data_IF_556349796356
#
_entry.id   IF_556349796356
#
_cell.length_a   1.000
_cell.length_b   1.000
_cell.length_c   1.000
_cell.angle_alpha   90.00
_cell.angle_beta   90.00
_cell.angle_gamma   90.00
#
_symmetry.space_group_name_H-M   'P 1'
#
loop_
_entity.id
_entity.type
_entity.pdbx_description
1 polymer ?
#
# COMPACT_ATOMS: atom_id res chain seq x y z
N UNK A 1 32.47 -58.14 -46.76
CA UNK A 1 30.90 -57.62 -46.64
C UNK A 1 30.91 -56.78 -45.29
N UNK A 2 30.77 -55.61 -45.61
CA UNK A 2 30.96 -54.54 -44.89
C UNK A 2 29.09 -54.20 -45.10
N UNK A 3 28.53 -54.02 -43.62
CA UNK A 3 27.53 -53.52 -42.90
C UNK A 3 27.40 -52.03 -42.66
N UNK A 4 26.98 -51.38 -43.77
CA UNK A 4 26.03 -49.81 -43.22
C UNK A 4 25.37 -49.66 -42.53
N UNK A 5 25.52 -49.37 -41.39
CA UNK A 5 24.15 -49.29 -40.55
C UNK A 5 24.24 -47.48 -41.06
N UNK A 6 22.80 -47.23 -41.12
CA UNK A 6 22.04 -45.70 -41.20
C UNK A 6 21.84 -45.64 -39.91
N UNK A 7 22.02 -44.63 -38.85
CA UNK A 7 21.75 -44.30 -37.94
C UNK A 7 20.01 -42.88 -38.48
N UNK A 8 19.33 -43.25 -37.96
CA UNK A 8 18.34 -42.21 -37.91
C UNK A 8 18.38 -41.25 -36.73
N UNK A 9 18.37 -40.31 -36.98
CA UNK A 9 18.88 -38.88 -35.83
C UNK A 9 17.12 -38.47 -35.50
N UNK A 10 16.71 -38.62 -34.55
CA UNK A 10 15.36 -37.96 -34.13
C UNK A 10 15.61 -36.25 -33.78
N UNK A 11 15.26 -35.48 -34.26
CA UNK A 11 14.53 -34.64 -33.86
C UNK A 11 14.24 -34.65 -32.31
N UNK A 12 14.75 -33.85 -31.74
CA UNK A 12 14.14 -33.46 -30.29
C UNK A 12 13.04 -32.36 -29.97
N UNK A 13 12.21 -31.93 -30.51
CA UNK A 13 11.13 -31.21 -30.41
C UNK A 13 11.10 -30.88 -28.97
N UNK A 14 12.51 -29.27 -28.89
CA UNK A 14 12.18 -29.11 -27.58
C UNK A 14 10.50 -28.03 -27.23
N UNK A 15 10.66 -28.65 -26.30
CA UNK A 15 8.78 -28.09 -25.48
C UNK A 15 9.37 -26.64 -25.44
N UNK A 16 8.41 -25.67 -26.03
CA UNK A 16 8.40 -24.46 -25.10
C UNK A 16 7.72 -24.78 -24.02
N UNK A 17 9.08 -24.51 -23.01
CA UNK A 17 8.39 -24.03 -21.84
C UNK A 17 7.72 -22.64 -21.68
N UNK A 18 6.02 -22.74 -20.65
CA UNK A 18 5.70 -22.05 -20.40
C UNK A 18 5.94 -20.73 -19.60
N UNK A 19 7.15 -20.25 -19.81
CA UNK A 19 7.50 -18.99 -18.94
C UNK A 19 6.96 -18.04 -18.97
N UNK A 20 5.91 -17.66 -17.44
CA UNK A 20 5.48 -16.51 -17.57
C UNK A 20 5.63 -15.15 -18.00
N UNK A 21 5.06 -14.39 -19.12
CA UNK A 21 5.94 -13.68 -19.54
C UNK A 21 6.39 -12.68 -18.84
N UNK A 22 7.57 -12.31 -19.09
CA UNK A 22 8.72 -10.97 -18.29
C UNK A 22 7.98 -10.32 -18.50
N UNK A 23 7.92 -9.58 -17.23
CA UNK A 23 7.40 -8.21 -17.03
C UNK A 23 7.61 -7.08 -17.62
N UNK A 24 7.54 -7.06 -18.93
CA UNK A 24 8.55 -5.58 -19.82
C UNK A 24 7.91 -4.58 -18.65
N UNK A 25 9.36 -3.96 -18.22
CA UNK A 25 9.29 -2.59 -17.98
C UNK A 25 8.84 -1.32 -18.77
N UNK A 26 8.84 -1.56 -19.77
CA UNK A 26 8.47 -0.91 -20.81
C UNK A 26 6.60 0.03 -21.03
N UNK A 27 5.66 -0.72 -20.20
CA UNK A 27 4.36 -0.10 -20.21
C UNK A 27 4.32 0.79 -18.86
N UNK A 28 4.53 2.34 -19.53
CA UNK A 28 4.41 3.03 -18.54
C UNK A 28 3.64 3.26 -17.57
N UNK A 29 4.23 2.86 -16.06
CA UNK A 29 3.03 2.77 -15.25
C UNK A 29 3.26 3.90 -14.13
N UNK A 30 2.37 4.74 -13.60
CA UNK A 30 2.07 5.93 -13.27
C UNK A 30 3.25 5.65 -12.34
N UNK A 31 4.01 6.96 -11.96
CA UNK A 31 5.22 7.23 -11.16
C UNK A 31 4.22 7.10 -9.17
N UNK A 32 5.36 6.22 -8.84
CA UNK A 32 4.79 5.53 -7.40
C UNK A 32 4.44 7.41 -6.53
N UNK A 33 3.42 6.97 -5.50
CA UNK A 33 3.49 8.65 -4.93
C UNK A 33 4.96 7.88 -3.68
N UNK A 34 5.29 9.01 -2.93
CA UNK A 34 6.58 8.80 -1.97
C UNK A 34 5.53 10.37 -0.89
N UNK A 35 5.92 9.54 0.31
CA UNK A 35 5.95 10.82 1.24
C UNK A 35 6.26 10.36 2.55
N UNK A 36 7.21 11.09 3.20
CA UNK A 36 7.98 10.79 4.50
C UNK A 36 7.57 11.72 5.36
N UNK A 37 7.60 11.52 6.63
CA UNK A 37 7.84 11.85 7.58
C UNK A 37 8.31 11.56 9.09
N UNK A 38 8.85 12.89 9.72
CA UNK A 38 9.90 12.34 10.82
C UNK A 38 8.90 12.27 12.44
N UNK A 39 8.98 11.14 13.40
CA UNK A 39 8.16 11.05 13.55
C UNK A 39 9.47 10.91 14.98
N UNK A 40 9.23 12.18 16.48
CA UNK A 40 9.87 11.84 17.56
C UNK A 40 9.74 10.90 18.98
N UNK A 41 10.10 9.62 17.74
CA UNK A 41 10.25 8.34 18.64
C UNK A 41 11.34 7.27 18.49
N UNK A 42 11.32 6.22 18.94
CA UNK A 42 12.11 5.17 18.59
C UNK A 42 11.61 4.47 17.62
N UNK A 43 12.53 3.81 16.91
CA UNK A 43 12.13 2.93 15.50
C UNK A 43 11.16 2.20 15.86
N UNK A 44 11.14 0.99 16.97
CA UNK A 44 10.63 0.07 17.94
C UNK A 44 9.45 0.59 17.98
N UNK A 45 9.16 2.03 18.47
CA UNK A 45 7.78 2.10 19.04
C UNK A 45 6.96 2.94 17.99
N UNK A 46 7.12 3.18 16.68
CA UNK A 46 6.88 3.82 15.57
C UNK A 46 6.60 2.20 14.47
N UNK A 47 7.43 1.32 14.42
CA UNK A 47 7.04 0.26 13.93
C UNK A 47 5.99 -0.61 14.81
N UNK A 48 5.72 -0.46 16.23
CA UNK A 48 4.39 -1.29 16.64
C UNK A 48 3.33 -0.59 16.41
N UNK A 49 3.29 0.78 15.71
CA UNK A 49 2.31 1.64 15.84
C UNK A 49 1.11 0.80 14.11
N UNK A 50 2.29 0.51 13.50
CA UNK A 50 1.89 0.04 11.84
C UNK A 50 1.92 -2.03 11.63
N UNK A 51 2.34 -1.88 12.89
CA UNK A 51 2.44 -3.73 13.02
C UNK A 51 1.53 -4.52 13.64
N UNK A 52 0.65 -3.96 14.76
CA UNK A 52 -0.12 -4.09 15.80
C UNK A 52 -1.30 -3.46 15.87
N UNK A 53 -2.29 -4.18 15.92
CA UNK A 53 -3.99 -4.34 15.86
C UNK A 53 -4.16 -2.45 16.52
N UNK A 54 -3.49 -2.65 17.91
CA UNK A 54 -3.35 -1.42 19.09
C UNK A 54 -2.95 -0.37 18.27
N UNK A 55 -1.28 -0.60 17.65
CA UNK A 55 -0.70 0.47 16.88
C UNK A 55 -1.91 1.28 15.94
N UNK A 56 -2.50 0.27 14.74
CA UNK A 56 -3.48 0.71 13.71
C UNK A 56 -4.74 1.65 14.33
N UNK A 57 -5.32 1.16 15.81
CA UNK A 57 -6.38 1.89 16.27
C UNK A 57 -6.09 3.09 16.95
N UNK A 58 -4.47 3.17 17.03
CA UNK A 58 -3.94 5.17 17.35
C UNK A 58 -4.15 5.67 16.86
N UNK A 59 -3.91 5.69 15.80
CA UNK A 59 -3.68 6.63 14.61
C UNK A 59 -4.18 6.31 13.24
N UNK A 60 -4.37 5.04 12.58
CA UNK A 60 -4.71 4.92 11.29
C UNK A 60 -6.22 4.60 10.93
N UNK A 61 -6.80 3.61 11.92
CA UNK A 61 -7.87 3.83 11.63
C UNK A 61 -8.95 3.36 12.91
N UNK A 62 -10.08 3.04 13.03
CA UNK A 62 -11.05 2.78 14.27
C UNK A 62 -10.51 1.72 14.29
N UNK A 63 -10.76 0.48 13.65
CA UNK A 63 -10.04 -0.78 14.04
C UNK A 63 -9.04 -1.46 12.98
N UNK A 64 -8.53 -2.58 13.33
CA UNK A 64 -7.56 -3.33 12.26
C UNK A 64 -7.30 -4.49 12.57
N UNK A 65 -6.94 -5.65 11.55
CA UNK A 65 -5.95 -6.87 11.92
C UNK A 65 -4.89 -6.40 11.53
N UNK A 66 -3.88 -7.19 11.96
CA UNK A 66 -2.34 -7.37 11.49
C UNK A 66 -1.82 -8.64 12.66
N UNK A 67 -1.71 -9.75 11.47
CA UNK A 67 -0.47 -10.96 11.65
C UNK A 67 0.67 -10.41 11.06
N UNK A 68 1.45 -10.26 11.56
CA UNK A 68 2.58 -9.68 11.19
C UNK A 68 3.59 -11.32 10.52
N UNK A 69 3.47 -11.05 9.86
CA UNK A 69 4.45 -12.49 8.95
C UNK A 69 4.29 -12.28 7.14
N UNK A 70 4.98 -12.68 6.48
CA UNK A 70 4.42 -12.80 5.15
C UNK A 70 3.23 -13.90 5.09
N UNK A 71 2.18 -13.31 4.24
CA UNK A 71 0.81 -13.21 3.68
C UNK A 71 0.08 -13.46 5.06
N UNK A 72 0.53 -13.04 5.83
CA UNK A 72 -0.33 -12.44 6.98
C UNK A 72 -1.38 -11.74 6.74
N UNK A 73 -2.64 -11.28 7.27
CA UNK A 73 -3.77 -10.64 7.45
C UNK A 73 -3.07 -9.15 7.40
N UNK A 74 -3.30 -7.89 6.97
CA UNK A 74 -3.66 -6.58 7.01
C UNK A 74 -4.68 -5.31 6.95
N UNK A 75 -5.60 -5.67 7.88
CA UNK A 75 -7.00 -5.05 7.95
C UNK A 75 -6.79 -3.95 8.29
N UNK A 76 -6.87 -2.83 7.63
CA UNK A 76 -7.64 -1.30 8.17
C UNK A 76 -8.80 -1.05 8.13
N UNK A 77 -9.46 -0.66 9.10
CA UNK A 77 -11.19 -0.62 8.76
C UNK A 77 -11.55 0.66 9.42
N UNK A 78 -12.05 1.67 8.75
CA UNK A 78 -12.16 3.13 8.61
C UNK A 78 -13.24 3.31 9.24
N UNK A 79 -14.22 2.28 9.35
CA UNK A 79 -15.66 2.09 9.16
C UNK A 79 -15.91 1.04 9.70
N UNK A 80 -15.49 0.03 10.92
CA UNK A 80 -16.00 -1.40 11.08
C UNK A 80 -17.12 -1.12 11.23
N UNK A 81 -18.26 -0.60 11.43
CA UNK A 81 -19.23 -0.76 11.26
C UNK A 81 -20.04 -1.20 9.85
N UNK A 82 -19.65 -0.91 9.35
CA UNK A 82 -20.23 -1.14 7.29
C UNK A 82 -20.37 -2.41 7.01
N UNK A 83 -21.12 -2.55 6.34
CA UNK A 83 -21.03 -4.36 5.43
C UNK A 83 -19.61 -4.78 5.09
N UNK A 84 -19.00 -5.48 5.39
CA UNK A 84 -17.75 -6.19 4.78
C UNK A 84 -17.87 -5.85 3.25
N UNK A 85 -16.50 -5.52 2.64
CA UNK A 85 -16.04 -4.82 1.49
C UNK A 85 -16.51 -3.15 1.56
N UNK A 86 -16.56 -2.49 2.80
CA UNK A 86 -17.29 -1.33 2.49
C UNK A 86 -16.74 -0.37 4.18
N UNK A 87 -15.69 -1.71 4.78
CA UNK A 87 -15.15 -1.03 6.00
C UNK A 87 -13.65 -0.56 5.64
N UNK A 88 -13.22 -0.65 4.81
CA UNK A 88 -12.09 0.34 4.62
C UNK A 88 -11.09 -0.61 3.84
N UNK A 89 -9.89 -0.66 4.29
CA UNK A 89 -9.00 -1.94 3.55
C UNK A 89 -8.84 -2.82 4.07
N UNK A 90 -9.76 -3.54 3.17
CA UNK A 90 -9.85 -5.45 4.43
C UNK A 90 -9.25 -6.66 3.63
N UNK A 91 -8.67 -7.47 4.19
CA UNK A 91 -7.96 -8.53 3.67
C UNK A 91 -6.84 -8.47 2.79
N UNK A 92 -6.11 -7.09 3.07
CA UNK A 92 -4.90 -6.68 2.83
C UNK A 92 -4.20 -8.18 2.79
N UNK A 93 -3.10 -8.28 2.73
CA UNK A 93 -1.98 -8.95 2.60
C UNK A 93 -0.26 -8.19 3.13
N UNK A 94 0.29 -9.01 3.92
CA UNK A 94 1.51 -8.36 3.63
C UNK A 94 2.27 -9.19 2.91
N UNK A 95 2.81 -8.60 2.03
CA UNK A 95 4.19 -8.93 0.86
C UNK A 95 5.57 -9.27 1.59
N UNK A 96 6.06 -8.63 2.13
CA UNK A 96 7.50 -8.85 2.97
C UNK A 96 7.65 -7.78 4.37
N UNK A 97 8.33 -8.61 4.95
CA UNK A 97 8.36 -7.56 6.65
C UNK A 97 9.65 -8.04 6.98
N UNK A 98 10.09 -6.61 7.18
CA UNK A 98 12.02 -7.01 7.92
C UNK A 98 11.56 -6.26 8.88
N UNK A 99 11.33 -6.64 9.86
CA UNK A 99 11.37 -5.74 11.40
C UNK A 99 12.26 -4.53 11.80
N UNK A 100 11.39 -2.99 12.27
CA UNK A 100 11.77 -2.03 12.38
C UNK A 100 13.05 -1.18 10.86
N UNK A 101 12.42 -2.25 9.83
CA UNK A 101 12.88 -1.71 8.81
C UNK A 101 11.93 -1.59 8.00
N UNK A 102 10.96 -1.91 7.18
CA UNK A 102 10.29 -2.14 5.76
C UNK A 102 9.29 -3.15 6.46
N UNK A 103 7.90 -2.81 5.58
CA UNK A 103 6.63 -3.52 5.81
C UNK A 103 6.19 -3.13 4.15
N UNK A 104 5.87 -4.26 3.19
CA UNK A 104 5.05 -4.41 2.04
C UNK A 104 3.80 -4.57 2.05
N UNK A 105 2.61 -4.14 1.79
CA UNK A 105 1.15 -4.64 1.88
C UNK A 105 0.61 -4.48 0.33
N UNK A 106 -0.75 -5.03 0.62
CA UNK A 106 -1.17 -5.40 -1.22
C UNK A 106 -2.06 -4.07 -0.17
N UNK A 107 -2.69 -3.32 -1.65
CA UNK A 107 -3.79 -2.35 -0.85
C UNK A 107 -4.87 -2.54 -1.85
N UNK A 108 -6.09 -1.79 -1.81
CA UNK A 108 -7.35 -1.77 -2.32
C UNK A 108 -7.93 -0.67 -2.81
N UNK A 109 -8.52 -0.28 -3.67
CA UNK A 109 -9.04 1.18 -4.39
C UNK A 109 -10.46 0.81 -3.25
N UNK A 110 -10.52 2.34 -2.95
CA UNK A 110 -11.78 2.89 -2.49
C UNK A 110 -13.05 2.44 -3.81
N UNK A 111 -14.11 2.44 -2.92
CA UNK A 111 -15.78 2.25 -4.19
C UNK A 111 -15.79 3.18 -5.04
N UNK A 112 -15.27 4.44 -4.39
CA UNK A 112 -15.55 5.84 -5.87
C UNK A 112 -14.79 4.82 -7.15
N UNK A 113 -13.58 4.23 -7.44
CA UNK A 113 -13.10 4.01 -8.48
C UNK A 113 -13.56 2.42 -8.92
N UNK A 114 -14.89 2.29 -9.42
CA UNK A 114 -15.81 1.45 -9.97
C UNK A 114 -15.27 0.63 -10.60
N UNK A 115 -13.92 0.61 -11.31
CA UNK A 115 -13.63 0.20 -12.63
C UNK A 115 -12.44 -0.46 -12.20
N UNK A 116 -11.96 -0.17 -11.06
CA UNK A 116 -10.36 -0.90 -10.78
C UNK A 116 -10.42 -1.06 -9.22
N UNK A 117 -11.76 -1.13 -8.34
CA UNK A 117 -11.95 -1.36 -6.86
C UNK A 117 -11.45 -2.47 -6.92
N UNK A 118 -11.77 -3.97 -7.41
CA UNK A 118 -10.90 -5.30 -7.09
C UNK A 118 -9.74 -5.22 -7.43
N UNK A 119 -9.09 -4.12 -7.82
CA UNK A 119 -7.49 -4.20 -8.29
C UNK A 119 -6.76 -4.26 -7.05
N UNK A 120 -5.52 -4.35 -6.93
CA UNK A 120 -4.50 -4.17 -6.00
C UNK A 120 -3.63 -3.40 -6.06
N UNK A 121 -3.14 -2.47 -5.62
CA UNK A 121 -1.68 -2.13 -5.78
C UNK A 121 -0.95 -2.18 -4.75
N UNK A 122 0.11 -1.74 -4.38
CA UNK A 122 1.38 -2.15 -3.46
C UNK A 122 1.29 -0.99 -2.19
N UNK A 123 1.78 -0.87 -0.97
CA UNK A 123 2.48 0.35 -0.21
C UNK A 123 3.48 0.02 0.41
N UNK A 124 4.51 0.34 1.17
CA UNK A 124 5.86 0.17 1.48
C UNK A 124 5.94 0.85 2.00
N UNK A 125 6.15 0.55 3.34
CA UNK A 125 6.79 1.27 4.51
C UNK A 125 8.16 1.00 4.46
N UNK A 126 9.34 2.43 4.78
CA UNK A 126 10.57 1.93 5.41
C UNK A 126 10.75 2.52 6.49
N UNK A 127 11.50 2.58 7.80
CA UNK A 127 11.97 3.13 8.67
C UNK A 127 12.88 3.25 9.01
N UNK A 128 13.54 4.40 9.18
CA UNK A 128 14.88 4.53 9.40
C UNK A 128 15.11 5.47 10.63
N UNK A 129 16.14 5.14 11.73
CA UNK A 129 16.85 5.42 12.71
C UNK A 129 17.14 7.18 11.80
N UNK A 130 17.03 8.41 12.89
CA UNK A 130 17.13 9.39 12.33
C UNK A 130 17.95 10.70 13.77
N UNK A 131 19.04 10.88 13.47
CA UNK A 131 19.91 11.42 14.77
C UNK A 131 19.25 12.66 15.17
N UNK A 132 18.42 13.58 14.32
CA UNK A 132 17.81 15.18 14.26
C UNK A 132 16.46 14.95 14.67
N UNK A 133 15.82 13.89 14.09
CA UNK A 133 13.77 13.73 14.84
C UNK A 133 13.81 12.07 15.38
N UNK A 134 14.25 11.55 15.64
CA UNK A 134 13.64 9.98 16.00
C UNK A 134 13.52 9.39 14.84
N UNK A 135 12.62 8.88 14.49
CA UNK A 135 12.45 8.05 13.44
C UNK A 135 11.71 8.97 12.04
N UNK A 136 12.46 8.30 10.88
CA UNK A 136 11.93 8.78 9.53
C UNK A 136 10.86 7.60 8.85
N UNK A 137 9.59 7.95 8.89
CA UNK A 137 9.02 7.06 8.01
C UNK A 137 8.51 7.08 6.59
N UNK A 138 8.63 6.29 5.49
CA UNK A 138 8.79 6.97 4.03
C UNK A 138 7.78 5.68 4.13
N UNK A 139 6.81 6.51 3.23
CA UNK A 139 5.53 5.61 2.29
C UNK A 139 5.28 6.33 0.86
N UNK A 140 6.11 4.39 0.36
CA UNK A 140 5.27 4.28 -0.84
C UNK A 140 4.77 3.83 -1.35
N UNK A 141 3.47 4.24 -2.22
CA UNK A 141 2.39 3.68 -2.78
C UNK A 141 2.80 3.48 -4.19
N UNK A 142 2.42 2.32 -5.21
CA UNK A 142 3.29 1.88 -6.45
C UNK A 142 2.28 0.84 -6.95
N UNK A 143 2.46 0.44 -8.02
CA UNK A 143 1.55 -0.54 -8.99
C UNK A 143 0.53 -0.34 -9.46
N UNK A 144 0.41 1.10 -9.70
CA UNK A 144 -0.37 1.34 -10.60
C UNK A 144 -0.78 0.97 -12.11
N UNK A 145 -2.14 0.94 -12.53
CA UNK A 145 -2.63 0.61 -13.55
C UNK A 145 -2.40 2.30 -14.38
N UNK A 146 -2.93 2.36 -16.05
CA UNK A 146 -2.40 3.01 -16.93
C UNK A 146 -3.96 3.97 -17.16
N UNK A 147 -5.12 3.33 -16.75
CA UNK A 147 -6.46 4.20 -16.65
C UNK A 147 -6.61 5.27 -16.31
N UNK A 148 -7.11 6.20 -16.81
CA UNK A 148 -7.64 8.09 -15.93
C UNK A 148 -7.89 7.41 -14.51
N UNK A 149 -9.16 6.27 -14.36
CA UNK A 149 -9.31 6.23 -12.54
C UNK A 149 -8.07 5.89 -11.94
N UNK A 150 -6.92 4.72 -12.26
CA UNK A 150 -5.67 5.19 -11.61
C UNK A 150 -5.15 5.92 -11.56
N UNK A 151 -5.24 7.14 -12.57
CA UNK A 151 -4.75 8.63 -12.15
C UNK A 151 -4.95 9.32 -10.93
N UNK A 152 -6.69 9.23 -10.99
CA UNK A 152 -7.59 9.71 -10.25
C UNK A 152 -7.26 9.22 -8.48
N UNK A 153 -6.89 7.84 -8.86
CA UNK A 153 -6.73 6.98 -7.28
C UNK A 153 -5.49 7.39 -6.62
N UNK A 154 -4.42 7.50 -7.67
CA UNK A 154 -3.17 8.06 -7.27
C UNK A 154 -3.05 9.41 -6.61
N UNK A 155 -3.65 10.48 -7.41
CA UNK A 155 -3.91 11.73 -6.48
C UNK A 155 -4.80 11.40 -5.18
N UNK A 156 -5.87 10.70 -5.28
CA UNK A 156 -6.05 10.62 -4.05
C UNK A 156 -5.65 10.12 -2.59
N UNK A 157 -4.85 9.10 -2.90
CA UNK A 157 -3.77 8.60 -2.30
C UNK A 157 -2.84 9.49 -2.01
N UNK A 158 -2.10 10.45 -2.95
CA UNK A 158 -1.27 11.02 -2.14
C UNK A 158 -1.69 11.81 -0.89
N UNK A 159 -3.02 12.54 -0.74
CA UNK A 159 -3.28 13.44 -0.17
C UNK A 159 -3.89 12.31 1.33
N UNK A 160 -4.38 11.34 1.08
CA UNK A 160 -4.69 10.69 2.20
C UNK A 160 -3.24 9.57 2.90
N UNK A 161 -2.34 10.00 2.21
CA UNK A 161 -1.33 9.59 2.82
C UNK A 161 -0.68 10.04 3.67
N UNK A 162 -0.79 11.59 3.51
CA UNK A 162 0.20 13.12 4.06
C UNK A 162 -0.91 12.71 5.42
N UNK A 163 -2.18 13.02 5.25
CA UNK A 163 -3.25 12.45 6.34
C UNK A 163 -2.76 11.79 7.27
N UNK A 164 -2.77 10.65 7.06
CA UNK A 164 -2.25 9.05 7.48
C UNK A 164 -0.44 9.68 8.33
N UNK A 165 0.07 10.34 7.90
CA UNK A 165 1.46 10.55 8.38
C UNK A 165 1.29 12.02 9.51
N UNK A 166 0.10 12.77 9.24
CA UNK A 166 -0.06 13.83 10.13
C UNK A 166 -0.83 13.19 11.30
N UNK A 167 -1.59 12.17 11.02
CA UNK A 167 -2.01 11.60 12.37
C UNK A 167 -1.21 10.62 12.88
N UNK A 168 -0.30 10.03 12.64
CA UNK A 168 1.45 9.02 13.13
C UNK A 168 1.54 10.49 14.16
N UNK A 169 2.12 11.70 13.52
CA UNK A 169 2.83 12.56 14.17
C UNK A 169 1.84 13.03 15.38
N UNK A 170 0.78 13.17 14.90
CA UNK A 170 -0.08 14.01 16.46
C UNK A 170 -0.50 12.61 17.60
N UNK A 171 -0.11 11.47 17.06
CA UNK A 171 -0.84 10.77 18.23
C UNK A 171 0.84 10.90 19.26
N UNK A 172 2.19 10.96 18.17
CA UNK A 172 3.36 11.05 19.58
C UNK A 172 3.44 12.47 20.48
N UNK A 173 2.90 13.03 19.79
CA UNK A 173 2.73 14.44 20.58
C UNK A 173 1.43 14.73 21.57
N UNK A 174 0.44 14.07 21.28
CA UNK A 174 -1.13 14.31 22.07
C UNK A 174 -1.43 13.41 22.52
N UNK A 175 -1.09 12.20 22.11
CA UNK A 175 -1.33 10.62 22.40
C UNK A 175 -2.42 10.05 21.97
N UNK A 176 -3.25 8.52 21.62
CA UNK A 176 -3.80 7.97 20.76
C UNK A 176 -5.03 8.70 20.18
N UNK A 177 -5.45 9.08 19.09
CA UNK A 177 -6.62 9.40 18.07
C UNK A 177 -7.82 9.26 18.91
N UNK A 178 -8.44 9.91 19.74
CA UNK A 178 -10.05 9.96 19.89
C UNK A 178 -10.88 9.83 18.28
N UNK A 179 -11.07 8.91 18.03
CA UNK A 179 -12.07 8.65 17.18
C UNK A 179 -13.62 9.18 16.99
N UNK A 180 -13.91 9.50 18.14
CA UNK A 180 -14.72 10.42 18.28
C UNK A 180 -14.91 11.95 18.09
N UNK A 181 -13.88 12.17 18.30
CA UNK A 181 -13.49 13.92 18.17
C UNK A 181 -12.31 14.03 17.30
N UNK A 182 -11.85 13.40 16.51
CA UNK A 182 -10.53 13.85 15.55
C UNK A 182 -10.87 14.87 14.98
N UNK A 183 -9.88 15.93 15.44
CA UNK A 183 -9.65 17.22 14.80
C UNK A 183 -9.48 17.28 13.61
N UNK A 184 -10.45 18.78 13.21
CA UNK A 184 -10.56 18.59 11.64
C UNK A 184 -9.87 18.55 10.77
N UNK A 185 -8.88 18.86 11.03
CA UNK A 185 -7.18 19.08 10.25
C UNK A 185 -6.74 17.52 9.68
N UNK A 186 -7.19 16.92 10.44
CA UNK A 186 -6.92 15.03 10.30
C UNK A 186 -7.82 14.12 9.77
N UNK A 187 -8.87 14.87 9.25
CA UNK A 187 -9.89 13.99 8.12
C UNK A 187 -9.39 14.82 6.86
N UNK A 188 -9.19 13.13 5.78
CA UNK A 188 -8.88 13.59 4.49
C UNK A 188 -10.48 13.17 3.76
N UNK A 189 -11.07 14.33 2.81
CA UNK A 189 -11.88 15.13 2.93
C UNK A 189 -11.89 14.27 1.29
N UNK A 190 -10.75 13.86 0.20
CA UNK A 190 -10.81 13.77 -1.06
C UNK A 190 -9.89 14.89 -1.57
N UNK A 191 -9.65 14.65 -2.80
CA UNK A 191 -9.28 16.11 -3.51
C UNK A 191 -10.76 16.38 -3.92
N UNK A 192 -11.15 18.33 -3.59
CA UNK A 192 -12.16 18.73 -3.81
C UNK A 192 -11.79 18.81 -5.44
N UNK A 193 -13.08 18.65 -5.58
CA UNK A 193 -13.25 19.01 -7.18
C UNK A 193 -13.03 19.97 -7.61
N UNK A 194 -12.35 19.86 -8.01
CA UNK A 194 -11.81 21.66 -8.60
C UNK A 194 -13.21 21.86 -9.16
N UNK A 195 -13.72 23.28 -8.55
CA UNK A 195 -14.38 23.96 -8.78
C UNK A 195 -14.50 24.44 -10.46
N UNK A 196 -15.24 23.60 -11.43
CA UNK A 196 -15.82 23.57 -12.42
C UNK A 196 -16.05 25.28 -12.51
N UNK A 197 -15.37 26.19 -12.82
CA UNK A 197 -16.12 27.75 -13.08
C UNK A 197 -16.78 27.78 -14.26
N UNK A 198 -17.91 27.77 -13.99
CA UNK A 198 -18.85 28.17 -14.46
C UNK A 198 -19.11 29.17 -15.22
N UNK A 199 -17.91 29.85 -15.50
CA UNK A 199 -18.64 31.35 -16.00
C UNK A 199 -18.67 31.05 -17.40
N UNK A 200 -19.99 31.26 -18.02
CA UNK A 200 -20.28 31.31 -19.12
C UNK A 200 -21.65 31.57 -19.23
#
# INVERSE_FOLDING_TARGET
>A
MTLLISGFAVPLTANATNQPAAWSAEESELAPVYISRCIDASIQTVWESWTTAAGIRSFFARDGVVEPHVDGEYSVLFFPENPPGLRGAEGMRIVAIEPSKRLVITWNQPPQFATIKEQRALVEYRFRERNDCGTEVQVKHFGWGQSDEWAQAREYFRGAWETILDRLEYQYEHGPLDWDNVPDHLWYTGPTAAATDASN
#
